data_IF_690794243235
#
_entry.id   IF_690794243235
#
_cell.length_a   1.000
_cell.length_b   1.000
_cell.length_c   1.000
_cell.angle_alpha   90.00
_cell.angle_beta   90.00
_cell.angle_gamma   90.00
#
_symmetry.space_group_name_H-M   'P 1'
#
loop_
_entity.id
_entity.type
_entity.pdbx_description
1 polymer ?
#
# COMPACT_ATOMS: atom_id res chain seq x y z
N UNK A 1 -62.09 35.83 -20.00
CA UNK A 1 -60.80 35.49 -19.16
C UNK A 1 -60.50 34.55 -18.33
N UNK A 2 -61.62 33.85 -17.99
CA UNK A 2 -61.35 32.95 -16.21
C UNK A 2 -60.89 31.38 -16.46
N UNK A 3 -61.60 30.96 -17.96
CA UNK A 3 -60.93 29.73 -18.01
C UNK A 3 -59.76 29.52 -18.18
N UNK A 4 -58.70 30.64 -19.20
CA UNK A 4 -57.43 29.63 -19.44
C UNK A 4 -56.58 30.28 -18.17
N UNK A 5 -56.92 31.40 -17.32
CA UNK A 5 -56.38 31.03 -15.64
C UNK A 5 -55.98 29.95 -15.24
N UNK A 6 -57.21 29.54 -15.26
CA UNK A 6 -57.78 27.91 -14.65
C UNK A 6 -56.98 26.75 -15.14
N UNK A 7 -56.77 27.02 -16.24
CA UNK A 7 -56.06 25.80 -17.36
C UNK A 7 -54.78 26.22 -16.99
N UNK A 8 -53.77 27.24 -17.14
CA UNK A 8 -52.68 27.41 -16.64
C UNK A 8 -52.05 27.30 -15.08
N UNK A 9 -52.79 27.80 -14.19
CA UNK A 9 -52.98 27.17 -12.92
C UNK A 9 -52.93 25.36 -12.67
N UNK A 10 -53.24 24.83 -13.30
CA UNK A 10 -53.85 23.19 -12.87
C UNK A 10 -52.71 22.62 -13.88
N UNK A 11 -52.07 22.98 -14.70
CA UNK A 11 -51.09 22.84 -15.58
C UNK A 11 -49.78 22.83 -15.22
N UNK A 12 -49.55 24.19 -14.34
CA UNK A 12 -48.75 24.35 -13.33
C UNK A 12 -48.84 24.07 -12.49
N UNK A 13 -49.85 23.48 -11.70
CA UNK A 13 -49.33 22.84 -10.76
C UNK A 13 -49.28 21.16 -10.47
N UNK A 14 -49.97 20.87 -12.27
CA UNK A 14 -49.67 18.87 -12.42
C UNK A 14 -48.43 19.08 -12.46
N UNK A 15 -47.73 20.38 -13.30
CA UNK A 15 -46.58 19.90 -13.76
C UNK A 15 -45.39 20.29 -12.35
N UNK A 16 -45.39 20.80 -11.51
CA UNK A 16 -45.07 21.40 -10.21
C UNK A 16 -45.29 20.09 -9.28
N UNK A 17 -46.33 19.28 -9.06
CA UNK A 17 -46.64 17.85 -8.34
C UNK A 17 -46.24 16.96 -8.96
N UNK A 18 -46.21 16.76 -10.37
CA UNK A 18 -45.60 15.52 -10.60
C UNK A 18 -43.93 15.85 -10.81
N UNK A 19 -43.24 16.72 -11.01
CA UNK A 19 -41.77 17.45 -10.91
C UNK A 19 -41.80 17.22 -9.83
N UNK A 20 -42.13 17.44 -8.36
CA UNK A 20 -42.33 17.40 -7.22
C UNK A 20 -42.20 16.06 -6.75
N UNK A 21 -42.72 15.06 -7.14
CA UNK A 21 -42.96 14.02 -6.75
C UNK A 21 -41.85 13.04 -7.22
N UNK A 22 -41.67 13.67 -8.52
CA UNK A 22 -40.20 12.55 -8.98
C UNK A 22 -39.00 13.62 -8.40
N UNK A 23 -38.49 14.50 -7.88
CA UNK A 23 -37.73 15.01 -7.27
C UNK A 23 -37.29 14.66 -5.94
N UNK A 24 -38.44 14.72 -5.32
CA UNK A 24 -38.49 14.43 -3.72
C UNK A 24 -38.36 12.34 -4.40
N UNK A 25 -38.52 11.75 -4.90
CA UNK A 25 -38.44 10.44 -4.92
C UNK A 25 -36.74 10.11 -4.94
N UNK A 26 -36.06 11.01 -6.49
CA UNK A 26 -35.11 10.71 -6.42
C UNK A 26 -33.79 11.46 -5.72
N UNK A 27 -34.62 12.11 -4.93
CA UNK A 27 -34.09 13.02 -3.71
C UNK A 27 -33.70 11.82 -2.40
N UNK A 28 -34.58 10.93 -2.59
CA UNK A 28 -34.81 10.03 -1.23
C UNK A 28 -33.90 8.52 -1.97
N UNK A 29 -34.08 8.17 -3.48
CA UNK A 29 -32.94 7.29 -3.25
C UNK A 29 -31.44 7.71 -3.24
N UNK A 30 -31.36 8.82 -3.94
CA UNK A 30 -29.91 9.09 -3.62
C UNK A 30 -29.57 9.69 -2.21
N UNK A 31 -30.36 10.06 -1.22
CA UNK A 31 -29.77 9.85 0.13
C UNK A 31 -29.72 8.33 0.28
N UNK A 32 -30.40 7.55 0.16
CA UNK A 32 -30.76 5.73 0.51
C UNK A 32 -28.90 5.59 -0.16
N UNK A 33 -28.49 5.79 -1.53
CA UNK A 33 -27.70 5.22 -1.92
C UNK A 33 -26.41 5.96 -1.15
N UNK A 34 -26.01 7.00 -0.83
CA UNK A 34 -25.36 7.83 0.06
C UNK A 34 -25.07 6.78 1.44
N UNK A 35 -26.09 6.66 2.07
CA UNK A 35 -25.89 6.15 2.86
C UNK A 35 -25.38 4.88 2.86
N UNK A 36 -25.53 4.28 1.75
CA UNK A 36 -25.18 2.71 1.52
C UNK A 36 -23.53 2.93 1.17
N UNK A 37 -23.12 3.82 0.31
CA UNK A 37 -22.08 4.15 0.19
C UNK A 37 -20.86 4.60 1.56
N UNK A 38 -20.94 5.24 1.98
CA UNK A 38 -20.97 5.92 3.48
C UNK A 38 -20.42 4.66 4.38
N UNK A 39 -21.19 3.76 4.51
CA UNK A 39 -21.61 2.53 5.05
C UNK A 39 -20.14 1.40 4.87
N UNK A 40 -20.09 1.39 2.96
CA UNK A 40 -18.91 0.68 2.79
C UNK A 40 -17.98 1.11 2.98
N UNK A 41 -17.35 2.25 2.53
CA UNK A 41 -16.46 3.60 2.87
C UNK A 41 -15.70 3.11 4.31
N UNK A 42 -17.13 3.38 5.13
CA UNK A 42 -16.10 2.99 6.23
C UNK A 42 -15.87 1.38 6.72
N UNK A 43 -16.33 0.37 6.03
CA UNK A 43 -15.73 -0.84 5.85
C UNK A 43 -14.78 -1.19 5.39
N UNK A 44 -14.95 -0.87 4.15
CA UNK A 44 -13.73 -0.25 3.24
C UNK A 44 -12.41 0.16 3.76
N UNK A 45 -12.43 1.18 4.93
CA UNK A 45 -11.51 2.06 5.54
C UNK A 45 -10.66 0.81 6.40
N UNK A 46 -11.48 0.22 7.32
CA UNK A 46 -11.18 -1.26 8.29
C UNK A 46 -10.33 -2.12 7.69
N UNK A 47 -11.12 -2.97 6.51
CA UNK A 47 -10.73 -3.51 5.66
C UNK A 47 -8.82 -3.04 5.00
N UNK A 48 -8.86 -1.74 4.96
CA UNK A 48 -7.65 -1.60 4.50
C UNK A 48 -6.92 -1.37 5.27
N UNK A 49 -7.08 -1.03 6.68
CA UNK A 49 -6.00 -1.15 7.80
C UNK A 49 -5.36 -2.18 8.01
N UNK A 50 -6.14 -3.19 8.37
CA UNK A 50 -6.05 -4.45 8.43
C UNK A 50 -5.14 -5.37 7.43
N UNK A 51 -5.47 -5.00 5.66
CA UNK A 51 -4.36 -5.07 4.83
C UNK A 51 -3.11 -4.50 4.93
N UNK A 52 -3.24 -3.58 5.10
CA UNK A 52 -1.78 -2.49 5.66
C UNK A 52 -1.01 -2.84 6.64
N UNK A 53 -1.68 -3.88 7.49
CA UNK A 53 -0.96 -4.44 8.96
C UNK A 53 -0.13 -5.98 7.87
N UNK A 54 -1.45 -6.45 7.44
CA UNK A 54 -0.76 -7.41 7.13
C UNK A 54 0.18 -7.28 6.25
N UNK A 55 0.70 -6.37 5.08
CA UNK A 55 1.47 -6.05 4.69
C UNK A 55 3.10 -5.82 5.31
N UNK A 56 2.58 -4.89 6.13
CA UNK A 56 4.08 -4.21 7.04
C UNK A 56 4.65 -5.82 7.79
N UNK A 57 3.36 -6.74 8.60
CA UNK A 57 4.01 -7.78 8.99
C UNK A 57 5.09 -8.28 8.27
N UNK A 58 4.46 -9.00 6.95
CA UNK A 58 5.17 -9.48 5.69
C UNK A 58 6.38 -9.40 5.37
N UNK A 59 6.25 -7.87 5.54
CA UNK A 59 7.57 -6.75 5.11
C UNK A 59 8.60 -7.24 5.90
N UNK A 60 8.33 -7.00 7.16
CA UNK A 60 9.60 -7.90 8.04
C UNK A 60 9.70 -8.82 8.55
N UNK A 61 8.68 -9.95 8.03
CA UNK A 61 9.22 -11.21 8.12
C UNK A 61 10.12 -11.80 7.16
N UNK A 62 9.80 -10.77 5.96
CA UNK A 62 10.57 -10.97 4.44
C UNK A 62 12.05 -10.21 5.04
N UNK A 63 12.20 -8.99 5.68
CA UNK A 63 13.24 -8.59 6.02
C UNK A 63 14.46 -9.57 7.35
N UNK A 64 13.69 -10.28 8.40
CA UNK A 64 14.46 -10.77 9.14
C UNK A 64 14.74 -12.22 8.01
N UNK A 65 14.04 -13.09 7.70
CA UNK A 65 14.39 -13.92 6.75
C UNK A 65 15.41 -14.05 6.25
N UNK A 66 15.66 -12.76 5.33
CA UNK A 66 16.88 -12.26 4.44
C UNK A 66 17.72 -12.12 5.36
N UNK A 67 17.84 -11.45 6.66
CA UNK A 67 19.25 -11.10 7.58
C UNK A 67 19.80 -12.33 7.94
N UNK A 68 19.08 -13.55 7.97
CA UNK A 68 18.83 -14.94 8.88
C UNK A 68 19.86 -15.47 7.72
N UNK A 69 19.83 -15.52 6.56
CA UNK A 69 20.02 -16.23 5.19
C UNK A 69 21.11 -15.33 5.20
N UNK A 70 21.59 -13.73 5.14
CA UNK A 70 22.63 -13.36 5.22
C UNK A 70 23.73 -13.57 6.25
N UNK A 71 23.27 -13.99 7.43
CA UNK A 71 24.24 -14.48 8.50
C UNK A 71 24.85 -15.51 8.19
N UNK A 72 23.83 -16.41 7.90
CA UNK A 72 24.84 -17.89 7.13
C UNK A 72 25.31 -17.95 6.03
N UNK A 73 25.29 -16.91 5.22
CA UNK A 73 26.37 -17.02 4.36
C UNK A 73 27.73 -16.67 4.34
N UNK A 74 27.66 -14.86 5.69
CA UNK A 74 29.02 -14.54 6.11
C UNK A 74 29.47 -15.58 6.83
N UNK A 75 28.80 -16.64 7.69
CA UNK A 75 29.75 -17.81 8.48
C UNK A 75 30.11 -18.77 7.66
N UNK A 76 29.62 -19.00 6.22
CA UNK A 76 30.04 -19.82 5.62
C UNK A 76 31.34 -19.49 4.90
N UNK A 77 31.21 -18.19 4.58
CA UNK A 77 32.68 -17.23 3.96
C UNK A 77 33.67 -17.13 5.02
N UNK A 78 33.53 -17.06 6.07
CA UNK A 78 34.26 -17.11 7.25
C UNK A 78 34.87 -18.12 7.45
N UNK A 79 34.32 -19.50 7.22
CA UNK A 79 34.65 -20.63 7.47
C UNK A 79 35.59 -20.74 6.10
N UNK A 80 35.25 -20.74 4.89
CA UNK A 80 35.97 -20.81 3.87
C UNK A 80 37.57 -20.10 3.95
N UNK A 81 36.98 -18.72 4.29
CA UNK A 81 38.46 -18.68 4.55
C UNK A 81 39.38 -18.54 6.00
N UNK A 82 39.13 -19.27 6.81
CA UNK A 82 39.97 -19.52 7.82
C UNK A 82 40.42 -20.84 6.83
N UNK A 83 39.90 -21.89 5.97
CA UNK A 83 40.45 -22.95 5.80
C UNK A 83 41.39 -22.23 4.58
N UNK A 84 41.14 -21.33 3.56
CA UNK A 84 42.21 -20.85 3.05
C UNK A 84 43.21 -20.61 3.27
N UNK A 85 43.22 -19.82 4.83
CA UNK A 85 44.33 -18.99 4.87
C UNK A 85 45.63 -20.22 5.69
N UNK A 86 44.43 -21.33 6.33
CA UNK A 86 45.69 -22.53 6.77
C UNK A 86 46.32 -23.53 5.55
N UNK A 87 45.31 -23.76 4.49
CA UNK A 87 46.01 -24.05 3.23
C UNK A 87 47.05 -23.22 2.59
N UNK A 88 47.77 -22.47 3.02
CA UNK A 88 48.94 -21.31 2.18
C UNK A 88 49.76 -21.85 2.51
N UNK A 89 50.46 -21.94 1.87
CA UNK A 89 51.87 -21.94 1.42
C UNK A 89 53.02 -21.33 2.10
N UNK A 90 52.71 -19.96 2.00
CA UNK A 90 53.40 -18.86 2.76
C UNK A 90 52.36 -17.69 3.40
N UNK A 91 53.12 -16.82 3.91
CA UNK A 91 52.72 -16.17 4.17
C UNK A 91 52.69 -15.09 3.70
N UNK A 92 52.93 -15.23 2.67
CA UNK A 92 52.41 -14.11 1.23
C UNK A 92 51.21 -14.38 0.61
N UNK A 93 50.82 -15.65 0.61
CA UNK A 93 50.00 -15.98 -0.13
C UNK A 93 48.50 -15.58 1.18
N UNK A 94 48.88 -16.41 2.38
CA UNK A 94 47.89 -16.14 3.40
C UNK A 94 47.72 -14.80 3.46
N UNK A 95 48.54 -13.51 3.33
CA UNK A 95 48.19 -12.38 3.55
C UNK A 95 47.21 -11.63 2.28
N UNK A 96 47.70 -12.60 1.03
CA UNK A 96 46.47 -12.01 -0.58
C UNK A 96 45.43 -12.78 -0.25
N UNK A 97 44.95 -13.95 0.54
CA UNK A 97 44.10 -14.45 1.33
C UNK A 97 43.34 -13.67 2.13
N UNK A 98 43.68 -13.23 3.22
CA UNK A 98 43.09 -12.35 3.91
C UNK A 98 42.82 -11.27 3.22
N UNK A 99 43.55 -10.80 2.31
CA UNK A 99 43.46 -9.52 2.05
C UNK A 99 42.02 -9.57 0.98
N UNK A 100 42.23 -10.74 0.07
CA UNK A 100 41.08 -10.75 -0.77
C UNK A 100 38.82 -10.93 -0.22
N UNK A 101 39.68 -11.51 1.41
CA UNK A 101 38.25 -11.83 1.75
C UNK A 101 37.63 -10.79 2.46
N UNK A 102 38.77 -9.78 2.72
CA UNK A 102 38.59 -8.26 3.62
C UNK A 102 37.78 -7.55 2.40
N UNK A 103 37.92 -7.08 1.62
CA UNK A 103 37.82 -6.89 0.45
C UNK A 103 36.50 -7.21 0.21
N UNK A 104 36.20 -8.66 -0.54
CA UNK A 104 34.63 -9.59 -1.04
C UNK A 104 33.57 -9.08 0.29
N UNK A 105 33.93 -8.93 1.52
CA UNK A 105 33.11 -8.83 2.52
C UNK A 105 32.86 -7.50 2.89
N UNK A 106 33.57 -6.45 2.52
CA UNK A 106 33.26 -5.01 2.23
C UNK A 106 32.30 -4.68 1.34
N UNK A 107 32.70 -5.46 -0.13
CA UNK A 107 31.77 -5.24 -1.04
C UNK A 107 30.38 -5.87 -0.43
N UNK A 108 30.56 -7.36 0.01
CA UNK A 108 28.81 -8.09 0.06
C UNK A 108 28.01 -7.04 1.23
N UNK A 109 28.93 -6.35 1.96
CA UNK A 109 28.40 -5.38 3.17
C UNK A 109 27.12 -4.56 2.35
N UNK A 110 28.23 -4.03 1.74
CA UNK A 110 27.92 -2.73 1.01
C UNK A 110 26.86 -2.50 -0.18
N UNK A 111 26.37 -3.97 -0.66
CA UNK A 111 25.53 -4.70 -1.24
C UNK A 111 24.30 -4.60 -0.37
N UNK A 112 24.42 -5.63 1.15
CA UNK A 112 23.23 -5.95 1.87
C UNK A 112 22.95 -4.74 2.36
N UNK A 113 23.92 -3.35 2.61
CA UNK A 113 23.17 -2.09 2.90
C UNK A 113 22.20 -1.87 1.74
N UNK A 114 22.24 -1.80 0.59
CA UNK A 114 21.74 -1.15 -0.23
C UNK A 114 20.10 -2.32 -0.33
N UNK A 115 20.56 -3.50 -0.29
CA UNK A 115 19.49 -4.89 -0.29
C UNK A 115 18.79 -4.25 0.88
N UNK A 116 18.69 -4.06 2.12
CA UNK A 116 18.20 -3.86 2.97
C UNK A 116 16.97 -2.32 3.11
N UNK A 117 18.09 -1.38 2.71
CA UNK A 117 17.28 0.00 2.19
C UNK A 117 16.02 -0.50 1.46
N UNK A 118 16.23 -1.03 0.40
CA UNK A 118 15.64 -1.32 -0.67
C UNK A 118 14.21 -1.91 -0.12
N UNK A 119 14.49 -3.24 0.52
CA UNK A 119 13.29 -3.86 1.19
C UNK A 119 12.30 -3.21 2.30
N UNK A 120 13.01 -2.29 2.94
CA UNK A 120 12.37 -1.41 4.09
C UNK A 120 11.42 -0.49 3.16
N UNK A 121 12.09 0.18 2.04
CA UNK A 121 11.49 0.91 0.95
C UNK A 121 10.25 0.25 0.59
N UNK A 122 10.47 -0.82 -0.05
CA UNK A 122 9.10 -1.79 -0.46
C UNK A 122 7.94 -2.10 0.73
N UNK A 123 8.54 -2.56 1.77
CA UNK A 123 7.62 -2.75 3.45
C UNK A 123 6.94 -1.17 3.30
N UNK A 124 7.22 -0.29 3.48
CA UNK A 124 6.68 1.15 3.49
C UNK A 124 5.84 1.09 2.43
N UNK A 125 5.89 1.33 1.46
CA UNK A 125 5.32 1.25 0.06
C UNK A 125 3.99 0.90 0.24
N UNK A 126 4.02 -1.47 0.22
CA UNK A 126 3.07 -1.83 0.35
C UNK A 126 2.21 -1.55 1.68
N UNK A 127 2.67 -1.34 2.56
CA UNK A 127 1.83 -0.90 3.64
C UNK A 127 1.16 0.31 3.84
N UNK A 128 1.61 1.01 3.19
CA UNK A 128 0.83 2.54 2.42
C UNK A 128 -0.26 1.99 1.74
N UNK A 129 -0.28 1.24 0.54
CA UNK A 129 -1.03 1.15 -0.66
C UNK A 129 -2.40 1.31 -0.29
N UNK A 130 -2.61 0.54 0.24
CA UNK A 130 -4.42 0.50 0.84
C UNK A 130 -4.68 1.80 1.42
N UNK A 131 -3.98 2.10 2.38
CA UNK A 131 -4.87 3.37 2.63
C UNK A 131 -4.65 4.43 1.57
N UNK A 132 -3.41 4.80 0.69
CA UNK A 132 -3.71 5.83 -0.14
C UNK A 132 -4.83 4.99 -1.44
N UNK A 133 -5.19 4.10 -1.85
CA UNK A 133 -6.51 3.63 -2.27
C UNK A 133 -7.22 4.10 -1.73
N UNK A 134 -7.53 3.90 -0.55
CA UNK A 134 -9.20 4.42 0.27
C UNK A 134 -8.90 6.45 0.09
N UNK A 135 -8.31 6.61 0.09
CA UNK A 135 -8.12 8.04 -0.14
C UNK A 135 -8.19 8.79 -1.25
N UNK A 136 -8.02 8.40 -2.49
CA UNK A 136 -9.11 8.24 -3.53
C UNK A 136 -10.23 7.69 -4.30
N UNK A 137 -10.69 7.05 -3.61
CA UNK A 137 -12.32 6.58 -3.53
C UNK A 137 -13.17 7.13 -2.53
N UNK A 138 -12.52 8.03 -1.74
CA UNK A 138 -13.21 8.97 -0.69
C UNK A 138 -13.75 10.32 -1.13
N UNK A 139 -12.31 10.84 -2.20
CA UNK A 139 -12.29 11.78 -2.77
C UNK A 139 -13.08 11.66 -4.30
N UNK A 140 -13.62 10.71 -4.55
CA UNK A 140 -14.35 10.50 -6.04
C UNK A 140 -16.08 10.28 -4.76
N UNK A 141 -15.97 9.81 -4.26
CA UNK A 141 -17.71 10.39 -3.34
C UNK A 141 -18.12 11.72 -3.09
N UNK A 142 -17.12 12.35 -2.58
CA UNK A 142 -16.99 13.51 -2.30
C UNK A 142 -17.35 14.51 -3.65
N UNK A 143 -16.61 14.55 -4.79
CA UNK A 143 -16.90 14.63 -6.03
C UNK A 143 -18.93 13.98 -6.51
N UNK A 144 -19.04 13.03 -6.20
CA UNK A 144 -20.50 12.65 -6.62
C UNK A 144 -21.60 13.11 -5.94
N UNK A 145 -21.03 13.97 -4.66
CA UNK A 145 -22.29 14.31 -3.72
C UNK A 145 -21.87 15.96 -3.95
N UNK A 146 -21.29 16.65 -4.79
CA UNK A 146 -21.22 17.79 -4.72
C UNK A 146 -22.18 17.93 -6.55
#
# INVERSE_FOLDING_TARGET
>A
MSKSATTTVENAFDAFSGTANETVKKSYEKSMEMMGEFGELQKQNLDAMAESTRAATKGMETISSHAAAYSREAFEKGVEAARSVTSAQSVQEAMELQTGYTKSAFEAYLEEMNTLTGMFASMVREASAPLNSQAGKFATLMQKTA
#
